data_IF_635664120688
#
_entry.id   IF_635664120688
#
_cell.length_a   1.000
_cell.length_b   1.000
_cell.length_c   1.000
_cell.angle_alpha   90.00
_cell.angle_beta   90.00
_cell.angle_gamma   90.00
#
_symmetry.space_group_name_H-M   'P 1'
#
loop_
_entity.id
_entity.type
_entity.pdbx_description
1 polymer ?
#
# COMPACT_ATOMS: atom_id res chain seq x y z
N UNK A 1 8.70 -5.04 9.84
CA UNK A 1 8.22 -7.14 10.46
C UNK A 1 6.87 -6.56 10.02
N UNK A 2 6.25 -7.73 9.21
CA UNK A 2 4.87 -7.90 8.92
C UNK A 2 3.76 -8.45 10.04
N UNK A 3 2.87 -8.05 10.52
CA UNK A 3 1.72 -8.60 11.44
C UNK A 3 0.68 -9.43 10.64
N UNK A 4 0.13 -10.53 11.06
CA UNK A 4 -1.14 -11.00 10.39
C UNK A 4 -2.38 -10.34 11.12
N UNK A 5 -3.42 -9.83 10.90
CA UNK A 5 -4.31 -9.76 11.24
C UNK A 5 -6.17 -10.26 10.73
N UNK A 6 -5.56 -11.63 9.37
CA UNK A 6 -6.56 -12.10 9.09
C UNK A 6 -7.39 -12.87 10.26
N UNK A 7 -8.88 -12.55 9.35
CA UNK A 7 -10.03 -12.97 10.42
C UNK A 7 -10.64 -13.75 9.29
N UNK A 8 -11.68 -14.34 10.32
CA UNK A 8 -13.17 -14.64 9.22
C UNK A 8 -14.21 -14.66 9.57
N UNK A 9 -15.10 -14.36 8.58
CA UNK A 9 -16.45 -13.14 8.11
C UNK A 9 -17.57 -14.06 7.17
N UNK A 10 -18.31 -14.33 7.97
CA UNK A 10 -19.20 -14.65 6.93
C UNK A 10 -18.78 -16.15 6.80
N UNK A 11 -17.84 -16.99 6.55
CA UNK A 11 -17.37 -18.38 5.70
C UNK A 11 -16.56 -17.98 5.17
N UNK A 12 -15.94 -16.91 4.98
CA UNK A 12 -14.91 -16.10 3.73
C UNK A 12 -13.80 -15.35 4.83
N UNK A 13 -12.63 -16.09 4.43
CA UNK A 13 -11.49 -15.53 5.05
C UNK A 13 -10.97 -14.54 4.53
N UNK A 14 -10.74 -13.54 5.48
CA UNK A 14 -10.45 -12.02 5.13
C UNK A 14 -9.08 -12.44 5.54
N UNK A 15 -8.15 -12.25 4.53
CA UNK A 15 -6.50 -11.78 4.80
C UNK A 15 -6.39 -10.22 4.92
N UNK A 16 -5.66 -9.82 6.14
CA UNK A 16 -5.50 -8.89 6.49
C UNK A 16 -3.74 -8.53 7.00
N UNK A 17 -2.94 -7.92 6.22
CA UNK A 17 -1.41 -7.74 6.80
C UNK A 17 -1.04 -6.28 6.82
N UNK A 18 -0.33 -6.00 8.17
CA UNK A 18 0.17 -4.63 8.30
C UNK A 18 1.84 -4.88 8.51
N UNK A 19 2.22 -3.97 7.66
CA UNK A 19 3.73 -3.53 7.65
C UNK A 19 4.33 -2.37 7.97
N UNK A 20 5.05 -2.51 8.80
CA UNK A 20 6.04 -1.09 8.93
C UNK A 20 7.00 -1.26 8.70
N UNK A 21 7.44 -0.13 7.61
CA UNK A 21 8.31 0.59 7.29
C UNK A 21 9.25 1.60 7.74
N UNK A 22 10.39 1.16 7.89
CA UNK A 22 11.36 1.99 8.64
C UNK A 22 12.28 2.49 7.60
N UNK A 23 12.68 4.02 7.76
CA UNK A 23 13.45 4.78 6.44
C UNK A 23 14.98 4.99 7.29
N UNK A 24 15.93 5.37 6.82
CA UNK A 24 17.25 5.94 7.45
C UNK A 24 16.94 7.58 8.34
N UNK A 25 16.28 7.92 7.24
CA UNK A 25 15.43 9.74 8.12
C UNK A 25 14.46 9.70 9.28
N UNK A 26 14.07 8.34 9.67
CA UNK A 26 13.56 8.31 10.75
C UNK A 26 11.74 8.39 10.51
N UNK A 27 11.44 8.50 9.02
CA UNK A 27 10.18 8.49 8.96
C UNK A 27 9.49 6.88 9.25
N UNK A 28 8.62 6.80 9.42
CA UNK A 28 7.84 5.35 9.44
C UNK A 28 6.54 5.28 8.37
N UNK A 29 6.42 4.24 7.64
CA UNK A 29 5.26 4.61 6.62
C UNK A 29 4.75 3.44 7.35
N UNK A 30 3.53 3.16 7.58
CA UNK A 30 2.24 1.84 7.97
C UNK A 30 1.77 1.60 6.29
N UNK A 31 2.25 0.65 5.63
CA UNK A 31 1.53 -0.58 4.79
C UNK A 31 0.01 -1.24 5.15
N UNK A 32 -0.62 -1.67 4.98
CA UNK A 32 -2.03 -1.73 5.24
C UNK A 32 -2.32 -2.90 3.86
N UNK A 33 -2.45 -3.90 3.85
CA UNK A 33 -3.65 -4.96 2.34
C UNK A 33 -4.61 -5.66 3.29
N UNK A 34 -5.80 -5.58 2.91
CA UNK A 34 -6.99 -6.61 3.04
C UNK A 34 -7.13 -7.24 1.92
N UNK A 35 -7.59 -8.52 1.87
CA UNK A 35 -8.48 -8.74 0.74
C UNK A 35 -9.01 -10.05 1.39
N UNK A 36 -10.78 -10.71 0.49
CA UNK A 36 -10.82 -12.04 0.74
C UNK A 36 -10.03 -13.19 -0.05
N UNK A 37 -9.52 -14.62 1.06
CA UNK A 37 -8.97 -15.55 0.68
C UNK A 37 -10.55 -16.28 -0.57
N UNK A 38 -10.07 -15.66 -1.55
CA UNK A 38 -11.43 -16.10 -2.44
C UNK A 38 -10.76 -16.96 -3.67
N UNK A 39 -11.31 -17.76 -4.60
CA UNK A 39 -10.79 -18.43 -5.79
C UNK A 39 -11.03 -17.03 -7.20
N UNK A 40 -10.02 -15.86 -7.85
CA UNK A 40 -10.03 -15.13 -8.06
C UNK A 40 -9.37 -15.51 -9.93
N UNK A 41 -10.15 -15.22 -10.50
CA UNK A 41 -10.21 -15.42 -12.34
C UNK A 41 -8.32 -14.16 -12.52
N UNK A 42 -7.95 -15.02 -13.08
CA UNK A 42 -6.20 -14.51 -13.69
C UNK A 42 -6.48 -13.02 -14.70
N UNK A 43 -7.79 -12.81 -15.02
CA UNK A 43 -7.89 -11.76 -15.73
C UNK A 43 -8.71 -10.35 -15.58
N UNK A 44 -9.11 -10.87 -13.91
CA UNK A 44 -9.64 -9.57 -13.41
C UNK A 44 -8.27 -9.13 -12.02
N UNK A 45 -8.68 -7.87 -11.80
CA UNK A 45 -7.53 -7.24 -11.14
C UNK A 45 -8.99 -7.63 -9.86
N UNK A 46 -8.72 -8.00 -8.95
CA UNK A 46 -9.32 -8.51 -7.60
C UNK A 46 -9.60 -7.14 -6.55
N UNK A 47 -10.69 -7.01 -6.04
CA UNK A 47 -10.87 -6.18 -4.77
C UNK A 47 -9.32 -6.20 -4.07
N UNK A 48 -9.31 -5.41 -3.50
CA UNK A 48 -8.17 -5.07 -2.39
C UNK A 48 -7.70 -4.25 -1.70
N UNK A 49 -8.26 -3.71 -0.41
CA UNK A 49 -8.09 -2.30 0.30
C UNK A 49 -6.26 -2.43 0.28
N UNK A 50 -5.97 -0.87 0.40
CA UNK A 50 -4.64 -1.33 0.31
C UNK A 50 -4.17 0.55 1.09
N UNK A 51 -3.87 0.34 2.17
CA UNK A 51 -3.49 1.94 2.94
C UNK A 51 -1.81 1.94 3.14
N UNK A 52 -1.33 2.83 2.73
CA UNK A 52 -0.30 3.50 3.48
C UNK A 52 -0.34 5.11 4.19
N UNK A 53 0.12 5.11 5.30
CA UNK A 53 0.36 5.55 5.93
C UNK A 53 1.09 6.31 6.89
N UNK A 54 1.80 7.75 7.05
CA UNK A 54 2.90 7.95 7.52
C UNK A 54 2.61 8.47 8.85
N UNK A 55 3.50 7.48 9.62
CA UNK A 55 3.17 7.69 11.34
C UNK A 55 4.08 8.24 11.72
N UNK A 56 5.33 8.03 11.19
CA UNK A 56 6.43 8.99 12.28
C UNK A 56 6.71 10.06 10.66
N UNK A 57 6.91 11.43 11.01
CA UNK A 57 7.76 12.17 10.39
C UNK A 57 8.47 13.47 11.04
N UNK A 58 9.51 13.14 11.21
CA UNK A 58 10.10 13.89 12.20
C UNK A 58 10.23 15.32 11.77
N UNK A 59 10.12 15.60 10.10
CA UNK A 59 9.81 16.95 9.76
C UNK A 59 9.02 17.61 8.79
N UNK A 60 7.92 17.07 9.74
CA UNK A 60 6.23 17.46 8.65
C UNK A 60 6.26 17.32 7.36
N UNK A 61 7.47 17.10 6.53
CA UNK A 61 7.24 17.33 4.94
C UNK A 61 6.66 16.59 4.22
N UNK A 62 6.11 15.42 5.01
CA UNK A 62 5.40 14.09 3.60
C UNK A 62 3.87 14.30 3.42
N UNK A 63 3.60 14.88 2.34
CA UNK A 63 2.23 15.42 1.99
C UNK A 63 1.63 14.75 0.12
N UNK A 64 0.34 14.11 0.12
CA UNK A 64 -0.42 13.78 1.72
C UNK A 64 0.19 12.67 2.22
N UNK A 65 -0.41 12.46 3.57
CA UNK A 65 0.46 11.76 4.74
C UNK A 65 -0.22 10.41 4.86
N UNK A 66 -1.73 10.31 3.67
CA UNK A 66 -2.58 8.97 3.43
C UNK A 66 -1.87 8.65 1.89
N UNK A 67 -2.62 7.05 1.40
CA UNK A 67 -3.04 6.92 0.22
C UNK A 67 -3.67 5.63 0.26
N UNK A 68 -4.17 5.24 -0.57
CA UNK A 68 -5.58 4.19 -0.28
C UNK A 68 -5.67 3.87 -1.95
N UNK A 69 -5.60 2.78 -2.06
CA UNK A 69 -5.93 2.26 -3.32
C UNK A 69 -7.12 0.63 -3.06
N UNK A 70 -8.17 0.56 -3.93
CA UNK A 70 -9.10 -0.53 -4.14
C UNK A 70 -8.92 -1.44 -4.72
N UNK A 71 -7.30 -1.68 -5.67
CA UNK A 71 -6.82 -3.11 -5.89
C UNK A 71 -5.63 -2.87 -5.95
N UNK A 72 -4.73 -4.09 -6.29
CA UNK A 72 -3.41 -3.79 -6.88
C UNK A 72 -3.23 -3.21 -7.98
N UNK A 73 -3.81 -2.72 -9.63
CA UNK A 73 -4.02 -2.34 -10.29
C UNK A 73 -3.78 -0.77 -10.51
N UNK A 74 -4.54 -0.46 -9.77
CA UNK A 74 -4.37 0.99 -8.73
C UNK A 74 -3.39 1.38 -8.39
N UNK A 75 -2.71 0.71 -7.71
CA UNK A 75 -1.72 1.06 -7.00
C UNK A 75 -0.06 0.77 -7.84
N UNK A 76 -0.34 -0.22 -8.45
CA UNK A 76 1.10 -0.76 -9.52
C UNK A 76 0.95 0.03 -10.87
N UNK A 77 -0.21 0.87 -10.97
CA UNK A 77 -0.41 2.20 -11.86
C UNK A 77 0.32 3.62 -11.58
N UNK A 78 0.31 3.54 -10.26
CA UNK A 78 0.60 4.83 -9.54
C UNK A 78 2.04 4.74 -9.08
N UNK A 79 2.38 3.78 -8.97
CA UNK A 79 3.78 3.37 -8.46
C UNK A 79 4.64 4.11 -10.20
N UNK A 80 4.28 3.52 -10.91
CA UNK A 80 4.73 3.52 -12.41
C UNK A 80 4.29 5.11 -12.59
N UNK A 81 3.04 5.69 -12.45
CA UNK A 81 3.71 7.08 -12.92
C UNK A 81 4.44 8.32 -11.99
N UNK A 82 4.58 7.35 -10.63
CA UNK A 82 6.04 8.32 -9.49
C UNK A 82 6.94 7.96 -10.38
N UNK A 83 7.66 6.87 -10.63
CA UNK A 83 8.78 6.44 -10.90
C UNK A 83 9.43 7.06 -12.22
N UNK A 84 8.11 7.23 -13.02
CA UNK A 84 8.06 8.46 -14.68
C UNK A 84 8.57 9.39 -14.23
N UNK A 85 7.96 10.11 -13.31
CA UNK A 85 7.63 11.51 -12.76
C UNK A 85 8.86 12.22 -11.99
N UNK A 86 9.82 11.07 -11.64
CA UNK A 86 11.03 11.14 -11.07
C UNK A 86 12.14 11.01 -12.39
N UNK A 87 12.04 10.53 -13.28
CA UNK A 87 12.84 10.29 -14.36
C UNK A 87 13.32 11.44 -14.79
N UNK A 88 12.16 12.75 -14.72
CA UNK A 88 12.23 13.98 -16.05
C UNK A 88 12.86 14.99 -15.37
N UNK A 89 13.65 14.69 -14.14
CA UNK A 89 14.63 15.62 -13.47
C UNK A 89 16.21 15.79 -14.29
N UNK A 90 16.93 14.93 -15.42
CA UNK A 90 17.60 15.20 -16.02
C UNK A 90 17.95 15.55 -17.17
N UNK A 91 17.60 17.11 -17.40
CA UNK A 91 17.99 18.08 -18.20
C UNK A 91 18.53 19.40 -17.54
N UNK A 92 19.80 19.37 -17.69
CA UNK A 92 20.40 21.10 -17.56
C UNK A 92 21.86 20.30 -18.68
#
# INVERSE_FOLDING_TARGET
MTADFSYSDDEVDVIRKETVYDFADGVQIKYVIEYDDVAIDDNVCPECWINYQVVVDPFDTIKPSKKSFYNRCQQQFWLKTMMMASSDNHHD
#
